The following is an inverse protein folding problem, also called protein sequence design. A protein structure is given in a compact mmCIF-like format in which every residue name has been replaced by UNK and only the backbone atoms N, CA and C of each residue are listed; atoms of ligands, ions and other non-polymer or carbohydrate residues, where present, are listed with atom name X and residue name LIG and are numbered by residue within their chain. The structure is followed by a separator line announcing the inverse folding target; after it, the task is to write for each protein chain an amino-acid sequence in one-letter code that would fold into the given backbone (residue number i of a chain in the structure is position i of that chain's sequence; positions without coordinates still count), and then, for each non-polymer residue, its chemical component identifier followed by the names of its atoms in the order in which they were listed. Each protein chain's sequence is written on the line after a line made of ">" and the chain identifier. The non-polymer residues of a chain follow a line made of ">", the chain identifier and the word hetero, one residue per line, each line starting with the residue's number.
data_IF_482321658103
#
_entry.id   IF_482321658103
#
_cell.length_a   1.000
_cell.length_b   1.000
_cell.length_c   1.000
_cell.angle_alpha   90.00
_cell.angle_beta   90.00
_cell.angle_gamma   90.00
#
_symmetry.space_group_name_H-M   'P 1'
#
loop_
_entity.id
_entity.type
_entity.pdbx_description
1 polymer ?
#
# COMPACT_ATOMS: atom_id res chain seq x y z
N UNK A 1 7.92 -25.10 -3.35
CA UNK A 1 7.36 -23.50 -3.92
C UNK A 1 7.64 -23.53 -5.43
N UNK A 2 6.08 -22.90 -5.89
CA UNK A 2 6.19 -22.66 -7.11
C UNK A 2 6.48 -21.30 -8.01
N UNK A 3 6.18 -20.42 -8.47
CA UNK A 3 6.28 -19.28 -8.54
C UNK A 3 5.18 -18.42 -8.25
N UNK A 4 3.62 -19.10 -8.55
CA UNK A 4 2.41 -18.45 -7.74
C UNK A 4 2.74 -18.60 -6.17
N UNK A 5 3.21 -19.45 -6.00
CA UNK A 5 3.06 -20.01 -4.34
C UNK A 5 4.22 -18.52 -3.53
N UNK A 6 5.14 -18.60 -4.84
CA UNK A 6 6.16 -17.32 -4.59
C UNK A 6 5.39 -16.01 -4.13
N UNK A 7 4.26 -16.08 -5.27
CA UNK A 7 3.85 -14.64 -5.64
C UNK A 7 2.62 -14.66 -4.59
N UNK A 8 2.19 -15.25 -4.49
CA UNK A 8 1.26 -15.05 -2.92
C UNK A 8 1.77 -15.35 -1.83
N UNK A 9 3.08 -15.51 -1.39
CA UNK A 9 3.68 -15.08 -0.37
C UNK A 9 3.92 -13.92 -0.49
N UNK A 10 4.74 -13.07 -1.44
CA UNK A 10 4.87 -11.95 -1.80
C UNK A 10 3.85 -10.93 -1.10
N UNK A 11 2.56 -11.05 -1.95
CA UNK A 11 1.40 -10.31 -2.06
C UNK A 11 1.10 -10.81 -0.29
N UNK A 12 1.27 -11.54 0.34
CA UNK A 12 0.42 -11.81 2.09
C UNK A 12 1.63 -10.77 2.77
N UNK A 13 2.89 -11.15 2.08
CA UNK A 13 3.74 -10.46 3.02
C UNK A 13 4.03 -8.81 2.95
N UNK A 14 3.73 -8.16 1.88
CA UNK A 14 3.56 -6.90 1.48
C UNK A 14 2.51 -6.14 2.20
N UNK A 15 1.42 -6.89 2.05
CA UNK A 15 -0.02 -6.95 3.10
C UNK A 15 0.33 -6.52 4.64
N UNK A 16 1.15 -7.69 5.28
CA UNK A 16 1.14 -7.60 6.47
C UNK A 16 2.16 -6.84 6.89
N UNK A 17 3.35 -6.19 5.97
CA UNK A 17 3.94 -5.05 6.58
C UNK A 17 3.38 -3.32 6.24
N UNK A 18 2.01 -3.80 5.45
CA UNK A 18 1.59 -2.32 4.81
C UNK A 18 0.65 -2.79 6.32
N UNK A 19 -0.28 -3.42 6.96
CA UNK A 19 -1.08 -3.56 7.80
C UNK A 19 -0.32 -2.93 9.53
N UNK A 20 1.09 -3.74 9.45
CA UNK A 20 1.61 -3.60 10.50
C UNK A 20 2.54 -1.67 10.48
N UNK A 21 2.84 -1.20 9.65
CA UNK A 21 3.23 -0.22 9.68
C UNK A 21 2.08 0.98 9.82
N UNK A 22 0.79 0.41 9.53
CA UNK A 22 0.03 1.37 10.43
C UNK A 22 -1.04 0.96 11.39
N UNK A 23 -0.38 0.29 11.91
CA UNK A 23 -0.94 -0.63 13.25
C UNK A 23 -0.83 0.40 14.27
N UNK A 24 -1.69 0.97 14.89
CA UNK A 24 -1.88 2.21 15.97
C UNK A 24 -0.99 3.65 15.62
N UNK A 25 -0.96 3.67 14.37
CA UNK A 25 -1.10 4.92 14.25
C UNK A 25 -1.68 6.31 14.82
N UNK A 26 -0.74 7.49 15.27
CA UNK A 26 -2.30 8.58 15.80
C UNK A 26 -2.17 9.56 15.01
N UNK A 27 -2.91 10.38 14.84
CA UNK A 27 -3.38 11.59 14.00
C UNK A 27 -2.25 12.17 13.79
N UNK A 28 -1.20 12.58 14.83
CA UNK A 28 -0.42 13.49 14.46
C UNK A 28 0.86 12.76 13.45
N UNK A 29 0.84 11.26 13.86
CA UNK A 29 1.98 10.65 12.74
C UNK A 29 1.25 10.73 11.01
N UNK A 30 0.30 10.48 11.17
CA UNK A 30 -0.51 10.67 10.03
C UNK A 30 -0.49 11.84 8.99
N UNK A 31 -0.37 12.75 9.62
CA UNK A 31 -0.40 14.14 8.73
C UNK A 31 1.31 14.37 8.90
N UNK A 32 1.73 13.85 9.43
CA UNK A 32 3.56 14.31 9.59
C UNK A 32 4.20 14.15 8.25
N UNK A 33 5.29 14.96 8.21
CA UNK A 33 5.89 15.16 6.33
C UNK A 33 7.65 14.76 7.18
N UNK A 34 8.25 13.97 6.92
CA UNK A 34 9.47 13.68 7.18
C UNK A 34 10.22 15.21 6.51
N UNK A 35 10.52 15.19 5.20
CA UNK A 35 10.55 16.28 4.45
C UNK A 35 9.75 17.12 3.88
N UNK A 36 9.90 18.15 3.35
CA UNK A 36 8.60 19.28 2.31
C UNK A 36 8.21 18.87 1.80
N UNK A 37 9.04 18.18 0.56
CA UNK A 37 8.43 17.26 -0.57
C UNK A 37 7.98 15.85 -0.48
N UNK A 38 7.88 15.36 0.42
CA UNK A 38 7.83 13.81 0.96
C UNK A 38 5.94 13.96 1.09
N UNK A 39 5.45 12.80 0.84
CA UNK A 39 4.31 12.63 1.27
C UNK A 39 3.81 12.34 2.59
N UNK A 40 2.83 12.57 3.54
CA UNK A 40 2.42 11.87 4.94
C UNK A 40 1.95 11.09 4.83
N UNK A 41 1.80 10.07 5.80
CA UNK A 41 1.48 8.31 5.54
C UNK A 41 0.12 8.55 5.01
N UNK A 42 -0.84 9.90 5.41
CA UNK A 42 -2.30 9.64 5.26
C UNK A 42 -1.77 9.95 3.58
N UNK A 43 -1.15 10.56 3.10
CA UNK A 43 -1.46 10.72 1.67
C UNK A 43 -0.48 9.57 0.78
N UNK A 44 0.08 8.72 1.47
CA UNK A 44 1.27 7.63 1.01
C UNK A 44 -0.32 6.38 0.80
N UNK A 45 -1.09 6.50 1.74
CA UNK A 45 -2.94 5.46 1.69
C UNK A 45 -3.07 5.48 0.72
N UNK A 46 -3.41 7.18 0.33
CA UNK A 46 -4.25 7.32 -0.92
C UNK A 46 -3.67 7.16 -2.65
N UNK A 47 -2.50 7.50 -2.22
CA UNK A 47 -1.63 7.04 -3.46
C UNK A 47 -1.33 5.10 -3.79
N UNK A 48 -0.91 4.88 -2.59
CA UNK A 48 -1.31 3.39 -3.14
C UNK A 48 -2.91 2.88 -3.26
N UNK A 49 -3.91 3.64 -2.63
CA UNK A 49 -5.31 3.01 -3.54
C UNK A 49 -5.11 3.93 -4.56
N UNK A 50 -4.41 4.40 -5.31
CA UNK A 50 -4.75 4.67 -6.25
C UNK A 50 -3.92 3.51 -7.25
N UNK A 51 -2.77 3.25 -7.04
CA UNK A 51 -1.72 2.52 -7.51
C UNK A 51 -2.91 0.89 -7.84
N UNK A 52 -3.10 0.18 -6.63
CA UNK A 52 -4.54 -1.09 -6.46
C UNK A 52 -5.72 -0.31 -7.80
N UNK A 53 -6.01 0.70 -7.49
CA UNK A 53 -7.29 1.15 -8.97
C UNK A 53 -6.96 0.73 -10.18
N UNK A 54 -5.40 1.40 -9.95
CA UNK A 54 -4.75 1.59 -11.81
C UNK A 54 -4.59 -0.38 -12.47
N UNK A 55 -4.91 -0.94 -11.45
CA UNK A 55 -4.36 -1.97 -11.62
C UNK A 55 -5.94 -2.81 -12.58
N UNK A 56 -6.64 -2.24 -11.35
CA UNK A 56 -8.39 -2.77 -11.83
C UNK A 56 -8.54 -2.25 -12.52
N UNK A 57 -8.09 -0.97 -13.26
CA UNK A 57 -8.62 -0.19 -14.42
C UNK A 57 -7.96 -1.08 -15.85
N UNK A 58 -6.52 -1.30 -15.45
CA UNK A 58 -5.79 -1.84 -16.83
C UNK A 58 -6.31 -3.35 -17.10
N UNK A 59 -6.50 -3.99 -15.98
CA UNK A 59 -7.22 -5.31 -16.10
C UNK A 59 -8.44 -5.28 -17.23
N UNK A 60 -9.29 -4.36 -17.09
CA UNK A 60 -10.60 -3.65 -17.41
C UNK A 60 -10.50 -3.29 -18.88
N UNK A 61 -8.87 -3.71 -19.36
CA UNK A 61 -8.51 -2.58 -20.57
C UNK A 61 -8.58 -0.85 -20.89
N UNK A 62 -8.43 -0.61 -19.66
CA UNK A 62 -8.47 1.12 -19.31
C UNK A 62 -7.03 2.03 -19.16
N UNK A 63 -7.21 2.70 -19.65
CA UNK A 63 -5.38 3.29 -19.34
C UNK A 63 -6.29 4.28 -17.69
N UNK A 64 -5.11 4.16 -16.88
CA UNK A 64 -5.19 5.04 -15.82
C UNK A 64 -4.18 6.11 -16.20
N UNK A 65 -4.69 7.55 -15.35
CA UNK A 65 -4.03 9.16 -15.42
C UNK A 65 -3.79 9.07 -13.95
N UNK A 66 -2.18 8.81 -13.54
CA UNK A 66 -1.42 9.01 -12.25
C UNK A 66 -2.11 10.75 -11.83
N UNK A 67 -2.13 10.87 -11.02
CA UNK A 67 -2.70 12.13 -10.08
C UNK A 67 -4.26 12.23 -9.78
N UNK A 68 -4.89 11.49 -11.11
CA UNK A 68 -6.30 11.93 -10.83
C UNK A 68 -7.47 11.11 -9.89
N UNK A 69 -7.01 9.82 -9.03
CA UNK A 69 -7.94 9.58 -7.86
C UNK A 69 -7.86 9.84 -7.19
N UNK A 70 -9.28 10.43 -6.70
CA UNK A 70 -9.62 11.05 -5.99
C UNK A 70 -10.60 9.95 -4.47
N UNK A 71 -10.20 9.82 -3.84
CA UNK A 71 -10.76 8.64 -2.55
C UNK A 71 -12.12 9.13 -2.26
N UNK A 72 -13.24 8.28 -2.18
CA UNK A 72 -13.96 8.24 -2.01
C UNK A 72 -14.49 9.21 -0.22
N UNK A 73 -14.15 8.93 0.06
CA UNK A 73 -13.72 8.93 1.55
C UNK A 73 -12.68 9.40 2.45
N UNK A 74 -12.43 10.84 3.05
CA UNK A 74 -11.07 11.44 3.61
C UNK A 74 -10.59 11.18 4.86
N UNK A 75 -11.85 11.14 5.52
CA UNK A 75 -12.00 10.17 6.95
C UNK A 75 -10.42 8.80 7.62
N UNK A 76 -10.05 8.68 8.25
CA UNK A 76 -8.93 7.72 8.29
C UNK A 76 -9.51 6.51 8.30
N UNK A 77 -10.94 5.90 8.70
CA UNK A 77 -11.17 4.82 9.02
C UNK A 77 -11.41 4.67 7.77
N UNK A 78 -12.11 5.56 6.88
CA UNK A 78 -12.91 5.40 5.56
C UNK A 78 -11.79 4.87 4.31
N UNK A 79 -10.61 5.74 4.25
CA UNK A 79 -9.87 5.78 3.64
C UNK A 79 -8.68 4.23 3.92
N UNK A 80 -8.62 3.69 4.93
CA UNK A 80 -8.53 2.81 5.26
C UNK A 80 -9.39 1.55 4.99
N UNK A 81 -10.16 1.53 5.04
CA UNK A 81 -11.06 0.81 4.11
C UNK A 81 -11.19 0.71 3.04
N UNK A 82 -10.85 1.74 2.29
CA UNK A 82 -11.61 1.31 0.56
C UNK A 82 -10.19 1.35 0.15
N UNK A 83 -8.43 1.12 1.17
CA UNK A 83 -7.34 1.16 0.74
C UNK A 83 -7.12 -0.46 0.91
N UNK A 84 -8.13 -1.09 2.01
CA UNK A 84 -8.14 -2.30 1.85
C UNK A 84 -8.65 -3.24 0.77
N UNK A 85 -9.87 -2.87 0.64
CA UNK A 85 -10.66 -3.48 -0.37
C UNK A 85 -10.44 -3.11 -1.97
N UNK A 86 -9.23 -2.56 -2.01
CA UNK A 86 -8.88 -2.20 -3.73
C UNK A 86 -8.13 -2.87 -3.58
N UNK A 87 -6.83 -3.05 -2.63
CA UNK A 87 -5.65 -4.00 -2.68
C UNK A 87 -6.24 -5.10 -2.74
N UNK A 88 -7.17 -6.18 -1.95
CA UNK A 88 -7.97 -7.12 -2.13
C UNK A 88 -8.42 -7.40 -3.42
N UNK A 89 -9.39 -6.64 -4.20
CA UNK A 89 -9.75 -6.72 -6.01
C UNK A 89 -8.07 -6.82 -6.26
N UNK A 90 -7.38 -5.92 -6.40
CA UNK A 90 -6.34 -5.81 -7.25
C UNK A 90 -5.40 -7.09 -7.48
N UNK A 91 -5.04 -7.66 -5.36
CA UNK A 91 -4.64 -9.04 -5.54
C UNK A 91 -5.11 -9.93 -6.57
N UNK A 92 -6.84 -10.43 -5.75
CA UNK A 92 -7.47 -10.89 -7.04
C UNK A 92 -7.22 -11.41 -8.35
N UNK A 93 -7.20 -9.51 -9.00
CA UNK A 93 -7.40 -9.09 -10.71
C UNK A 93 -5.67 -9.48 -11.35
N UNK A 94 -4.87 -9.38 -9.91
CA UNK A 94 -3.39 -9.67 -10.70
C UNK A 94 -3.18 -11.28 -10.49
N UNK A 95 -3.68 -12.04 -9.54
CA UNK A 95 -3.53 -13.59 -9.31
C UNK A 95 -4.17 -14.66 -10.96
N UNK A 96 -5.16 -13.80 -11.10
CA UNK A 96 -6.76 -14.24 -12.35
C UNK A 96 -5.53 -14.05 -13.79
N UNK A 97 -4.70 -13.17 -13.59
CA UNK A 97 -3.93 -12.86 -15.16
C UNK A 97 -2.96 -13.35 -15.30
N UNK A 98 -2.75 -13.48 -16.69
CA UNK A 98 -1.81 -13.88 -17.60
C UNK A 98 -0.23 -13.61 -17.25
N UNK A 99 -0.39 -12.21 -17.29
CA UNK A 99 0.61 -10.89 -16.65
C UNK A 99 0.56 -10.65 -15.47
N UNK A 100 0.04 -11.52 -14.53
CA UNK A 100 -0.58 -11.19 -13.40
C UNK A 100 0.65 -10.89 -12.40
N UNK A 101 1.70 -11.28 -12.07
CA UNK A 101 2.60 -11.49 -11.70
C UNK A 101 3.80 -10.11 -11.80
N UNK A 102 3.92 -9.46 -12.97
CA UNK A 102 3.90 -8.44 -13.61
C UNK A 102 3.43 -7.53 -12.87
N UNK A 103 2.27 -7.41 -13.51
CA UNK A 103 1.50 -6.27 -13.11
C UNK A 103 1.59 -6.45 -10.98
N UNK A 104 1.63 -7.59 -10.78
CA UNK A 104 1.34 -7.52 -9.01
C UNK A 104 2.26 -6.94 -8.54
N UNK A 105 3.60 -7.52 -9.20
CA UNK A 105 4.96 -6.64 -8.72
C UNK A 105 4.90 -5.26 -8.95
N UNK A 106 4.77 -4.56 -9.88
CA UNK A 106 5.09 -3.22 -10.29
C UNK A 106 4.30 -2.46 -9.46
N UNK A 107 2.67 -3.17 -9.45
CA UNK A 107 1.78 -1.72 -8.84
C UNK A 107 1.86 -2.08 -7.54
N UNK A 108 1.42 -3.52 -6.68
CA UNK A 108 1.57 -3.80 -5.16
C UNK A 108 2.19 -4.24 -4.57
N UNK A 109 3.53 -5.20 -5.14
CA UNK A 109 4.82 -5.88 -3.99
C UNK A 109 5.41 -4.46 -3.98
N UNK A 110 6.25 -3.93 -5.13
CA UNK A 110 7.24 -2.79 -4.74
C UNK A 110 6.64 -1.47 -4.77
N UNK A 111 5.17 -1.32 -4.54
CA UNK A 111 5.03 0.09 -4.29
C UNK A 111 4.60 -0.10 -2.88
N UNK A 112 3.84 -1.32 -1.87
CA UNK A 112 3.69 -1.46 -0.68
C UNK A 112 5.17 -1.55 0.14
N UNK A 113 5.97 -1.95 -0.45
CA UNK A 113 7.68 -2.45 0.22
C UNK A 113 8.40 -0.94 0.12
N UNK A 114 8.08 -0.10 -1.10
CA UNK A 114 8.49 1.10 -0.76
C UNK A 114 7.99 2.38 0.23
N UNK A 115 6.50 2.48 0.27
CA UNK A 115 5.93 3.29 0.69
C UNK A 115 6.32 2.76 2.49
N UNK A 116 6.03 1.39 3.04
CA UNK A 116 6.41 1.09 4.13
C UNK A 116 7.11 1.90 4.51
N UNK A 117 8.23 1.62 4.17
CA UNK A 117 9.57 2.13 4.67
C UNK A 117 9.60 3.68 4.70
N UNK A 118 9.04 4.27 3.47
CA UNK A 118 8.36 5.57 4.09
C UNK A 118 7.41 6.01 4.87
N UNK A 119 6.41 5.23 5.51
CA UNK A 119 5.34 5.28 6.46
C UNK A 119 6.30 4.49 8.03
N UNK A 120 7.08 3.65 8.17
CA UNK A 120 8.06 3.74 8.90
C UNK A 120 9.23 4.59 9.68
N UNK A 121 9.49 5.28 8.73
CA UNK A 121 10.26 6.64 8.70
C UNK A 121 9.53 7.64 9.73
N UNK A 122 8.18 7.91 8.73
CA UNK A 122 7.47 8.86 9.69
C UNK A 122 7.26 8.71 11.30
N UNK A 123 6.77 7.23 11.55
CA UNK A 123 6.91 6.83 12.87
C UNK A 123 7.68 6.83 13.64
N UNK A 124 9.40 6.45 13.14
CA UNK A 124 10.32 7.16 14.16
C UNK A 124 10.29 8.40 13.92
N UNK A 125 10.19 9.43 12.97
CA UNK A 125 10.12 10.83 13.48
C UNK A 125 9.66 11.27 14.65
N UNK A 126 8.35 10.54 14.53
CA UNK A 126 7.58 10.76 16.21
C UNK A 126 7.61 10.23 17.14
N UNK A 127 7.81 8.56 16.94
CA UNK A 127 7.92 8.07 18.12
C UNK A 127 9.45 7.08 18.02
N UNK A 128 10.58 7.60 18.95
CA UNK A 128 11.74 6.99 18.23
C UNK A 128 11.81 5.79 19.28
N UNK A 129 10.89 5.05 19.82
CA UNK A 129 10.64 4.26 20.43
C UNK A 129 9.97 2.94 19.95
N UNK A 130 9.63 3.23 19.36
CA UNK A 130 8.38 2.37 17.74
C UNK A 130 9.45 1.19 17.14
N UNK A 131 8.70 -0.11 17.48
CA UNK A 131 9.66 -0.72 17.20
C UNK A 131 9.47 -1.17 15.48
N UNK A 132 10.03 -0.90 14.41
CA UNK A 132 10.02 -0.85 12.94
C UNK A 132 10.56 -2.06 12.49
N UNK A 133 10.75 -3.29 13.70
CA UNK A 133 10.90 -4.76 13.21
C UNK A 133 9.60 -5.51 13.32
N UNK A 134 9.16 -4.58 13.71
CA UNK A 134 7.49 -5.15 13.89
C UNK A 134 6.77 -5.47 12.88
N UNK A 135 6.92 -5.13 11.73
CA UNK A 135 6.34 -5.15 10.31
C UNK A 135 6.85 -6.32 9.83
N UNK A 136 8.02 -7.13 10.06
CA UNK A 136 8.19 -8.34 9.30
C UNK A 136 7.54 -9.63 9.88
N UNK A 137 6.97 -10.88 9.29
CA UNK A 137 6.61 -12.04 10.11
C UNK A 137 7.79 -12.81 11.04
N UNK A 138 7.49 -12.79 12.03
CA UNK A 138 8.54 -13.75 12.80
C UNK A 138 8.13 -15.40 12.11
#
# INVERSE_FOLDING_TARGET
>A
MTAKELLINQLEDAGYQLEKAYEGIDESTLDHRITKDAMTPRETLVHLSEAYYAVIEDAAGRQHEWGSYVAPDTSWPGLWKIASELRSKAVETTLSSPDGAMKAHAYIIAHDYYHVGQVCLARLGCNSEWNAYAIYKG
#
